data_IF_908407805796
#
_entry.id   IF_908407805796
#
_cell.length_a   1.000
_cell.length_b   1.000
_cell.length_c   1.000
_cell.angle_alpha   90.00
_cell.angle_beta   90.00
_cell.angle_gamma   90.00
#
_symmetry.space_group_name_H-M   'P 1'
#
loop_
_entity.id
_entity.type
_entity.pdbx_description
1 polymer ?
#
# COMPACT_ATOMS: atom_id res chain seq x y z
N UNK A 1 -9.98 -10.64 -14.39
CA UNK A 1 -10.79 -10.59 -12.98
C UNK A 1 -10.23 -8.78 -12.45
N UNK A 2 -11.27 -8.29 -12.28
CA UNK A 2 -11.15 -7.00 -11.81
C UNK A 2 -10.90 -6.31 -10.84
N UNK A 3 -10.40 -5.09 -10.07
CA UNK A 3 -10.44 -4.28 -8.92
C UNK A 3 -10.94 -4.05 -8.80
N UNK A 4 -12.60 -4.65 -8.37
CA UNK A 4 -13.81 -3.86 -8.32
C UNK A 4 -13.98 -2.47 -7.39
N UNK A 5 -13.36 -2.39 -6.22
CA UNK A 5 -13.24 -1.28 -4.95
C UNK A 5 -12.10 -0.84 -4.66
N UNK A 6 -10.87 -0.66 -5.00
CA UNK A 6 -10.08 0.39 -5.11
C UNK A 6 -9.16 1.04 -6.10
N UNK A 7 -9.31 2.45 -6.07
CA UNK A 7 -8.34 2.87 -7.09
C UNK A 7 -6.92 3.57 -5.94
N UNK A 8 -6.60 4.29 -6.89
CA UNK A 8 -5.13 5.59 -6.73
C UNK A 8 -4.77 5.68 -7.31
N UNK A 9 -5.23 7.53 -7.20
CA UNK A 9 -4.82 8.61 -8.07
C UNK A 9 -3.72 9.36 -6.82
N UNK A 10 -2.48 10.07 -8.41
CA UNK A 10 -1.28 10.33 -7.73
C UNK A 10 -1.17 11.47 -8.31
N UNK A 11 -1.58 12.96 -7.62
CA UNK A 11 -1.28 14.04 -8.12
C UNK A 11 -0.35 15.11 -7.55
N UNK A 12 0.61 15.62 -8.94
CA UNK A 12 1.95 16.55 -8.70
C UNK A 12 1.34 17.57 -9.37
N UNK A 13 2.15 18.70 -8.66
CA UNK A 13 1.88 19.95 -8.87
C UNK A 13 2.53 19.82 -10.78
N UNK A 14 2.29 20.38 -11.52
CA UNK A 14 3.05 21.02 -12.82
C UNK A 14 4.73 21.44 -12.62
N UNK A 15 4.36 22.75 -12.23
CA UNK A 15 5.27 23.81 -11.97
C UNK A 15 6.95 23.43 -11.15
N UNK A 16 6.47 21.83 -10.48
CA UNK A 16 7.35 21.51 -9.57
C UNK A 16 7.67 19.51 -10.22
N UNK A 17 6.88 19.12 -9.30
CA UNK A 17 7.16 17.48 -9.32
C UNK A 17 6.40 16.48 -10.46
N UNK A 18 5.45 17.49 -11.35
CA UNK A 18 4.44 17.01 -12.01
C UNK A 18 5.35 16.65 -13.63
N UNK A 19 5.70 17.75 -14.18
CA UNK A 19 6.71 17.71 -15.10
C UNK A 19 8.27 16.99 -15.12
N UNK A 20 8.16 16.57 -14.02
CA UNK A 20 9.85 16.24 -13.42
C UNK A 20 9.73 14.39 -13.23
N UNK A 21 8.55 14.18 -12.92
CA UNK A 21 8.09 12.65 -12.55
C UNK A 21 7.95 11.62 -13.84
N UNK A 22 8.94 10.78 -13.53
CA UNK A 22 9.64 9.89 -14.55
C UNK A 22 8.91 8.19 -14.07
N UNK A 23 9.31 7.12 -14.81
CA UNK A 23 9.16 5.80 -14.54
C UNK A 23 8.05 5.25 -13.86
N UNK A 24 6.80 6.15 -14.11
CA UNK A 24 5.52 5.37 -13.40
C UNK A 24 5.20 4.09 -13.61
N UNK A 25 5.27 3.09 -12.19
CA UNK A 25 5.04 1.83 -12.71
C UNK A 25 4.02 1.48 -11.90
N UNK A 26 2.98 0.51 -12.41
CA UNK A 26 1.59 -0.09 -11.25
C UNK A 26 1.61 -1.11 -11.11
N UNK A 27 1.81 -1.55 -9.68
CA UNK A 27 1.71 -2.86 -9.15
C UNK A 27 0.26 -2.97 -8.96
N UNK A 28 -0.66 -4.02 -9.15
CA UNK A 28 -1.97 -4.42 -9.32
C UNK A 28 -1.80 -5.69 -8.05
N UNK A 29 -2.71 -6.30 -7.15
CA UNK A 29 -2.36 -7.32 -6.35
C UNK A 29 -4.11 -7.77 -6.00
N UNK A 30 -4.79 -9.04 -6.49
CA UNK A 30 -5.90 -9.14 -6.50
C UNK A 30 -6.20 -10.43 -5.42
N UNK A 31 -7.17 -10.12 -4.90
CA UNK A 31 -7.33 -11.12 -3.71
C UNK A 31 -9.14 -11.42 -3.71
N UNK A 32 -9.74 -11.33 -4.87
CA UNK A 32 -11.39 -11.46 -5.16
C UNK A 32 -11.50 -10.41 -4.93
N UNK A 33 -12.55 -9.79 -3.88
CA UNK A 33 -13.22 -8.28 -3.75
C UNK A 33 -12.60 -7.59 -3.13
N UNK A 34 -11.20 -8.25 -2.92
CA UNK A 34 -9.90 -7.52 -1.86
C UNK A 34 -9.02 -7.13 -2.78
N UNK A 35 -7.81 -6.71 -1.93
CA UNK A 35 -6.60 -6.15 -2.76
C UNK A 35 -6.03 -4.61 -2.68
N UNK A 36 -4.98 -4.94 -3.33
CA UNK A 36 -3.89 -3.54 -3.52
C UNK A 36 -3.90 -3.09 -4.42
N UNK A 37 -3.57 -1.87 -4.46
CA UNK A 37 -2.69 -1.11 -5.81
C UNK A 37 -1.70 -0.29 -5.34
N UNK A 38 -0.69 -0.56 -6.34
CA UNK A 38 0.35 0.75 -5.83
C UNK A 38 1.22 1.21 -7.02
N UNK A 39 1.36 2.41 -7.05
CA UNK A 39 2.42 3.20 -7.97
C UNK A 39 3.86 3.66 -7.16
N UNK A 40 4.86 3.06 -8.30
CA UNK A 40 6.22 4.02 -7.82
C UNK A 40 6.78 4.66 -9.01
N UNK A 41 7.34 5.89 -8.79
CA UNK A 41 7.34 7.05 -9.58
C UNK A 41 8.68 7.66 -8.96
N UNK A 42 9.20 7.71 -10.09
CA UNK A 42 10.96 8.28 -9.82
C UNK A 42 10.53 10.15 -10.00
N UNK A 43 11.65 10.58 -9.13
CA UNK A 43 11.45 12.53 -9.33
C UNK A 43 12.75 12.48 -9.38
N UNK A 44 13.75 12.65 -10.73
CA UNK A 44 15.06 13.63 -10.98
C UNK A 44 15.18 14.89 -9.89
N UNK A 45 16.27 14.50 -9.38
CA UNK A 45 16.66 15.95 -8.54
C UNK A 45 16.92 16.88 -9.48
N UNK A 46 17.09 18.22 -8.97
CA UNK A 46 17.07 19.64 -9.45
C UNK A 46 18.52 19.64 -10.17
N UNK A 47 19.51 18.97 -9.93
CA UNK A 47 20.98 18.91 -10.59
C UNK A 47 20.97 18.17 -11.68
N UNK A 48 19.51 17.40 -12.61
CA UNK A 48 19.62 17.48 -13.93
C UNK A 48 20.05 16.22 -14.56
N UNK A 49 21.46 15.79 -13.46
CA UNK A 49 21.53 14.51 -13.62
C UNK A 49 20.34 13.35 -13.78
N UNK A 50 20.11 12.29 -14.46
CA UNK A 50 19.13 11.07 -14.48
C UNK A 50 18.92 9.99 -13.95
N UNK A 51 19.86 10.72 -12.39
CA UNK A 51 19.69 9.93 -11.16
C UNK A 51 18.60 9.71 -10.75
N UNK A 52 17.67 8.45 -10.66
CA UNK A 52 16.25 8.58 -9.45
C UNK A 52 16.90 8.82 -8.40
N UNK A 53 16.81 10.47 -7.89
CA UNK A 53 17.33 10.92 -6.83
C UNK A 53 16.70 10.49 -5.77
N UNK A 54 14.99 10.48 -5.93
CA UNK A 54 13.98 9.86 -4.88
C UNK A 54 12.92 9.17 -5.85
N UNK A 55 12.60 8.07 -5.12
CA UNK A 55 11.99 7.04 -5.99
C UNK A 55 10.59 6.86 -4.67
N UNK A 56 9.20 6.81 -4.81
CA UNK A 56 8.12 7.43 -4.03
C UNK A 56 7.23 6.14 -4.60
N UNK A 57 7.14 5.18 -3.50
CA UNK A 57 6.18 4.09 -3.47
C UNK A 57 4.45 4.64 -2.89
N UNK A 58 3.47 4.49 -3.32
CA UNK A 58 2.52 4.92 -2.75
C UNK A 58 1.37 3.48 -3.25
N UNK A 59 1.00 3.02 -1.93
CA UNK A 59 0.24 1.85 -1.43
C UNK A 59 -1.18 2.07 -1.11
N UNK A 60 -2.16 1.63 -2.05
CA UNK A 60 -3.75 1.85 -1.63
C UNK A 60 -4.37 -0.18 -1.23
N UNK A 61 -4.54 -0.20 0.01
CA UNK A 61 -4.52 -1.72 0.29
C UNK A 61 -6.35 -1.75 0.61
N UNK A 62 -6.99 -2.28 0.19
CA UNK A 62 -8.52 -2.72 1.01
C UNK A 62 -8.56 -3.90 1.79
N UNK A 63 -8.47 -4.67 2.79
CA UNK A 63 -8.36 -5.72 3.47
C UNK A 63 -9.68 -6.32 3.74
N UNK A 64 -9.85 -7.42 3.96
CA UNK A 64 -10.75 -7.93 4.69
C UNK A 64 -11.86 -7.68 5.74
N UNK A 65 -13.30 -7.49 5.87
CA UNK A 65 -13.86 -7.03 7.19
C UNK A 65 -14.07 -7.63 8.20
N UNK A 66 -14.29 -7.17 9.51
CA UNK A 66 -15.04 -7.70 10.46
C UNK A 66 -14.04 -8.26 11.53
N UNK A 67 -14.40 -7.75 12.60
CA UNK A 67 -13.28 -7.85 14.14
C UNK A 67 -12.77 -9.40 14.26
N UNK A 68 -13.63 -10.34 14.26
CA UNK A 68 -12.95 -12.03 13.80
C UNK A 68 -11.82 -12.17 12.97
N UNK A 69 -12.17 -11.31 11.88
CA UNK A 69 -10.63 -11.41 10.57
C UNK A 69 -9.37 -11.17 10.86
N UNK A 70 -9.03 -10.92 12.22
CA UNK A 70 -7.43 -10.40 12.55
C UNK A 70 -6.70 -11.02 11.84
N UNK A 71 -6.59 -12.49 11.70
CA UNK A 71 -5.34 -13.61 11.54
C UNK A 71 -5.32 -13.43 9.85
N UNK A 72 -6.95 -13.31 9.36
CA UNK A 72 -7.10 -12.95 7.81
C UNK A 72 -6.25 -12.11 7.43
N UNK A 73 -6.60 -10.45 7.87
CA UNK A 73 -6.04 -9.20 7.64
C UNK A 73 -4.50 -9.13 7.61
N UNK A 74 -3.94 -10.10 8.84
CA UNK A 74 -2.50 -10.03 8.74
C UNK A 74 -2.00 -10.96 7.84
N UNK A 75 -2.62 -12.07 7.23
CA UNK A 75 -2.22 -13.12 6.34
C UNK A 75 -2.34 -12.12 4.96
N UNK A 76 -3.22 -11.11 4.72
CA UNK A 76 -3.48 -10.31 3.21
C UNK A 76 -2.71 -8.94 3.70
N UNK A 77 -2.22 -8.49 4.61
CA UNK A 77 -1.53 -7.41 4.77
C UNK A 77 0.45 -7.98 4.43
N UNK A 78 0.50 -9.31 5.16
CA UNK A 78 1.66 -10.02 4.74
C UNK A 78 2.02 -10.45 3.00
N UNK A 79 0.99 -10.68 2.51
CA UNK A 79 0.84 -11.25 1.00
C UNK A 79 0.92 -10.02 0.36
N UNK A 80 0.42 -8.66 0.83
CA UNK A 80 0.45 -7.57 0.03
C UNK A 80 2.29 -7.37 -0.37
N UNK A 81 2.56 -7.09 1.22
CA UNK A 81 4.27 -7.21 1.53
C UNK A 81 5.27 -8.22 0.49
N UNK A 82 4.92 -9.20 0.48
CA UNK A 82 5.67 -10.05 -0.31
C UNK A 82 5.73 -9.98 -1.92
N UNK A 83 4.10 -9.56 -2.34
CA UNK A 83 3.76 -10.47 -3.33
C UNK A 83 3.78 -8.62 -4.76
N UNK A 84 3.58 -7.76 -3.48
CA UNK A 84 3.00 -6.30 -4.77
C UNK A 84 4.57 -6.11 -5.54
N UNK A 85 4.33 -6.55 -6.97
CA UNK A 85 6.10 -6.65 -7.36
C UNK A 85 5.46 -5.19 -8.22
N UNK A 86 6.98 -4.51 -8.19
CA UNK A 86 7.34 -3.41 -9.12
C UNK A 86 8.17 -3.81 -10.29
N UNK A 87 8.53 -3.59 -11.48
CA UNK A 87 9.32 -3.14 -12.46
C UNK A 87 10.28 -2.40 -12.10
N UNK A 88 11.37 -3.21 -12.17
CA UNK A 88 12.84 -2.64 -11.41
C UNK A 88 13.32 -1.48 -12.03
N UNK A 89 13.98 -0.55 -11.62
CA UNK A 89 14.76 0.84 -12.64
C UNK A 89 16.05 -0.24 -13.16
N UNK A 90 16.63 -0.68 -12.47
CA UNK A 90 17.91 -0.69 -12.79
C UNK A 90 18.36 -2.22 -13.25
N UNK A 91 17.45 -3.26 -12.89
CA UNK A 91 17.60 -4.37 -12.99
C UNK A 91 16.26 -5.44 -14.03
N UNK A 92 17.22 -6.51 -14.27
CA UNK A 92 15.88 -7.68 -14.99
C UNK A 92 14.67 -7.76 -14.15
N UNK A 93 15.15 -8.35 -12.72
CA UNK A 93 14.13 -8.95 -11.98
C UNK A 93 13.27 -7.52 -10.80
N UNK A 94 11.55 -7.57 -10.71
CA UNK A 94 10.87 -6.99 -10.45
C UNK A 94 11.08 -6.67 -8.51
N UNK A 95 11.02 -5.50 -8.54
CA UNK A 95 11.19 -5.02 -7.03
C UNK A 95 9.88 -5.32 -6.08
N UNK A 96 9.75 -5.58 -4.90
CA UNK A 96 8.90 -5.43 -4.06
C UNK A 96 8.62 -3.67 -3.58
N UNK A 97 7.43 -3.43 -2.82
CA UNK A 97 7.14 -2.37 -2.42
C UNK A 97 8.34 -1.72 -1.31
N UNK A 98 8.79 -2.60 -0.74
CA UNK A 98 9.71 -1.87 0.11
C UNK A 98 11.17 -2.02 -0.80
N UNK A 99 11.54 -2.21 -1.98
CA UNK A 99 13.07 -2.23 -2.39
C UNK A 99 13.21 -0.83 -2.87
N UNK A 100 14.14 -0.02 -1.90
CA UNK A 100 15.14 1.44 -1.86
C UNK A 100 14.24 2.53 -2.14
N UNK A 101 13.36 3.05 -1.37
CA UNK A 101 12.57 4.36 -1.30
C UNK A 101 13.22 5.10 -0.36
N UNK A 102 12.84 6.73 -0.38
CA UNK A 102 13.20 7.41 0.78
C UNK A 102 12.08 7.59 1.07
N UNK A 103 11.02 7.28 0.83
CA UNK A 103 9.29 7.51 1.15
C UNK A 103 8.60 6.26 0.78
N UNK A 104 7.74 5.75 1.05
CA UNK A 104 6.76 5.05 1.54
C UNK A 104 5.96 5.15 2.05
N UNK A 105 4.83 5.15 1.55
CA UNK A 105 3.36 6.03 2.08
C UNK A 105 2.04 4.81 1.68
N UNK A 106 2.16 3.96 2.58
CA UNK A 106 0.78 3.02 2.47
C UNK A 106 -0.82 3.71 3.07
N UNK A 107 -1.77 3.83 2.76
CA UNK A 107 -3.04 4.04 2.89
C UNK A 107 -4.13 3.21 2.49
N UNK A 108 -5.65 3.56 3.31
CA UNK A 108 -6.67 2.61 3.02
C UNK A 108 -7.02 1.84 4.18
N UNK A 109 -8.40 1.52 4.25
CA UNK A 109 -9.29 0.82 4.88
C UNK A 109 -8.56 -0.58 5.08
N UNK A 110 -7.77 -0.73 5.79
CA UNK A 110 -6.75 -1.85 6.64
C UNK A 110 -8.11 -2.69 7.26
N UNK A 111 -9.18 -2.41 7.77
CA UNK A 111 -9.95 -2.67 8.55
C UNK A 111 -9.82 -3.25 9.94
N UNK A 112 -8.61 -3.11 10.46
CA UNK A 112 -8.60 -3.33 12.05
C UNK A 112 -9.36 -2.90 12.86
N UNK A 113 -9.54 -3.14 14.00
CA UNK A 113 -10.49 -2.75 14.77
C UNK A 113 -10.06 -2.84 16.14
N UNK A 114 -10.30 -2.00 16.73
CA UNK A 114 -10.45 -1.48 18.21
C UNK A 114 -10.60 -2.43 19.21
N UNK A 115 -9.65 -3.43 20.03
CA UNK A 115 -9.69 -4.50 21.45
C UNK A 115 -9.97 -3.67 22.19
N UNK A 116 -11.56 -3.41 22.66
CA UNK A 116 -11.98 -3.14 23.89
C UNK A 116 -11.61 -3.42 25.53
N UNK A 117 -10.91 -3.33 26.34
CA UNK A 117 -11.90 -3.96 27.36
C UNK A 117 -12.85 -4.42 27.65
N UNK A 118 -13.10 -5.58 28.19
CA UNK A 118 -14.93 -5.76 28.50
C UNK A 118 -16.06 -5.32 29.57
N UNK A 119 -15.07 -4.51 30.29
CA UNK A 119 -15.00 -3.50 31.32
C UNK A 119 -15.65 -1.75 30.77
N UNK A 120 -15.02 -1.83 29.33
CA UNK A 120 -14.62 -0.37 28.91
C UNK A 120 -17.04 0.01 28.45
N UNK A 121 -16.83 1.36 29.10
CA UNK A 121 -17.99 1.83 28.71
C UNK A 121 -18.87 1.62 26.92
N UNK A 122 -17.89 1.36 26.28
CA UNK A 122 -18.39 1.26 25.00
C UNK A 122 -18.40 -0.03 24.40
N UNK A 123 -17.91 -0.84 25.45
CA UNK A 123 -17.93 -2.04 24.50
C UNK A 123 -18.81 -3.34 24.15
N UNK A 124 -19.00 -3.51 23.69
CA UNK A 124 -20.32 -3.76 22.95
C UNK A 124 -20.11 -5.63 22.97
N UNK A 125 -20.96 -6.94 23.79
CA UNK A 125 -20.92 -7.71 23.69
C UNK A 125 -20.53 -8.62 22.77
N UNK A 126 -19.77 -8.14 21.39
CA UNK A 126 -19.77 -8.88 20.37
C UNK A 126 -17.75 -9.17 20.04
N UNK A 127 -17.25 -9.05 21.12
CA UNK A 127 -15.89 -9.11 21.64
C UNK A 127 -15.39 -10.71 21.88
N UNK A 128 -14.85 -11.11 20.54
CA UNK A 128 -14.02 -12.32 20.95
C UNK A 128 -12.89 -12.19 21.94
N UNK A 129 -12.17 -13.22 22.89
CA UNK A 129 -11.66 -13.17 24.01
C UNK A 129 -10.51 -12.96 23.56
N UNK A 130 -9.50 -11.87 23.51
CA UNK A 130 -8.54 -11.49 23.35
C UNK A 130 -7.68 -12.62 23.25
N UNK A 131 -6.36 -12.92 22.18
CA UNK A 131 -5.53 -13.71 21.81
C UNK A 131 -4.18 -13.10 22.56
N UNK A 132 -4.10 -13.45 23.64
CA UNK A 132 -2.81 -13.26 24.69
C UNK A 132 -1.92 -14.84 24.01
#
# INVERSE_FOLDING_TARGET
MSVHSVALLVFGRDDDVGHRTCDVKTGPLYMGNKGAVGVHLGVPGDNGIRSIDELYTFVCAYLIAYAQKLTQRIQDYRHIVHTMLFPSLNTTAPTTMFVTVNSHFGFSDLNFRLALPPLHAPASHEQPPSLL
#
